data_IF_414577907279
#
_entry.id   IF_414577907279
#
_cell.length_a   1.000
_cell.length_b   1.000
_cell.length_c   1.000
_cell.angle_alpha   90.00
_cell.angle_beta   90.00
_cell.angle_gamma   90.00
#
_symmetry.space_group_name_H-M   'P 1'
#
loop_
_entity.id
_entity.type
_entity.pdbx_description
1 polymer ?
#
# COMPACT_ATOMS: atom_id res chain seq x y z
N UNK A 1 -42.93 12.62 7.35
CA UNK A 1 -41.33 13.18 7.37
C UNK A 1 -39.98 12.53 8.26
N UNK A 2 -39.18 11.89 6.81
CA UNK A 2 -38.03 10.59 7.17
C UNK A 2 -36.87 11.13 7.53
N UNK A 3 -36.02 11.28 8.41
CA UNK A 3 -34.84 11.97 9.10
C UNK A 3 -34.09 11.13 8.57
N UNK A 4 -32.99 11.62 7.44
CA UNK A 4 -32.09 10.96 6.52
C UNK A 4 -31.07 11.13 7.75
N UNK A 5 -30.54 9.70 8.33
CA UNK A 5 -29.16 9.27 8.79
C UNK A 5 -28.08 10.46 7.82
N UNK A 6 -27.46 11.34 9.05
CA UNK A 6 -26.26 12.06 8.62
C UNK A 6 -25.28 11.02 9.40
N UNK A 7 -24.54 10.55 8.06
CA UNK A 7 -23.79 9.58 8.37
C UNK A 7 -22.11 11.11 7.99
N UNK A 8 -21.94 10.70 9.75
CA UNK A 8 -20.55 11.59 10.22
C UNK A 8 -19.84 11.91 8.71
N UNK A 9 -19.53 12.93 8.09
CA UNK A 9 -18.30 12.56 7.31
C UNK A 9 -17.22 12.77 7.80
N UNK A 10 -16.65 12.14 7.57
CA UNK A 10 -15.18 11.54 7.99
C UNK A 10 -13.99 12.36 7.68
N UNK A 11 -13.75 13.18 8.27
CA UNK A 11 -12.87 14.44 7.69
C UNK A 11 -11.80 13.87 7.23
N UNK A 12 -11.73 14.26 5.90
CA UNK A 12 -10.39 14.03 5.31
C UNK A 12 -9.27 14.55 5.92
N UNK A 13 -8.64 13.51 6.60
CA UNK A 13 -7.17 14.12 7.00
C UNK A 13 -6.07 14.20 5.93
N UNK A 14 -5.84 15.55 5.88
CA UNK A 14 -4.81 15.93 5.77
C UNK A 14 -3.40 15.65 5.92
N UNK A 15 -3.27 14.80 6.16
CA UNK A 15 -1.94 14.05 6.93
C UNK A 15 -0.38 14.86 7.00
N UNK A 16 -0.33 15.37 7.88
CA UNK A 16 1.42 15.81 7.70
C UNK A 16 2.55 15.21 7.51
N UNK A 17 2.18 13.73 6.57
CA UNK A 17 3.52 13.30 6.44
C UNK A 17 4.30 13.90 4.82
N UNK A 18 4.61 15.38 5.12
CA UNK A 18 4.64 16.25 4.15
C UNK A 18 6.52 16.37 3.87
N UNK A 19 6.99 16.03 4.76
CA UNK A 19 8.33 15.87 5.07
C UNK A 19 9.60 15.08 4.36
N UNK A 20 9.21 13.27 4.00
CA UNK A 20 9.57 12.89 3.14
C UNK A 20 8.67 12.60 1.54
N UNK A 21 8.79 13.79 0.88
CA UNK A 21 8.24 14.05 -0.17
C UNK A 21 8.51 13.44 -1.73
N UNK A 22 8.33 12.86 -2.82
CA UNK A 22 8.79 12.33 -4.06
C UNK A 22 10.32 11.59 -3.24
N UNK A 23 11.28 12.04 -2.72
CA UNK A 23 12.54 11.53 -2.54
C UNK A 23 12.20 10.33 -1.04
N UNK A 24 11.40 10.35 -0.47
CA UNK A 24 11.25 9.17 -0.11
C UNK A 24 10.66 7.91 -0.91
N UNK A 25 10.12 8.26 -2.16
CA UNK A 25 8.85 7.61 -2.54
C UNK A 25 9.98 6.67 -3.87
N UNK A 26 11.31 7.82 -4.27
CA UNK A 26 12.53 6.82 -4.95
C UNK A 26 13.01 6.41 -3.85
N UNK A 27 13.28 6.66 -2.71
CA UNK A 27 14.05 5.98 -1.65
C UNK A 27 13.63 4.12 -1.69
N UNK A 28 11.94 4.51 -1.14
CA UNK A 28 11.66 2.81 -1.24
C UNK A 28 11.50 1.81 -2.31
N UNK A 29 11.16 2.89 -3.62
CA UNK A 29 11.01 2.25 -4.83
C UNK A 29 12.54 0.87 -5.12
N UNK A 30 13.55 2.18 -5.07
CA UNK A 30 14.97 1.82 -5.12
C UNK A 30 15.22 0.65 -3.87
N UNK A 31 14.82 0.77 -2.88
CA UNK A 31 15.23 -0.32 -2.30
C UNK A 31 14.54 -1.76 -2.14
N UNK A 32 12.85 -1.24 -2.41
CA UNK A 32 12.24 -2.72 -3.05
C UNK A 32 13.15 -3.59 -4.29
N UNK A 33 13.29 -2.77 -5.76
CA UNK A 33 14.13 -3.07 -6.40
C UNK A 33 15.06 -3.71 -6.17
N UNK A 34 16.23 -3.45 -5.20
CA UNK A 34 17.46 -3.60 -4.29
C UNK A 34 16.90 -5.17 -4.03
N UNK A 35 16.33 -5.42 -2.86
CA UNK A 35 16.01 -6.28 -2.31
C UNK A 35 14.81 -7.63 -3.06
N UNK A 36 14.39 -7.33 -4.41
CA UNK A 36 13.72 -8.31 -5.31
C UNK A 36 14.95 -8.56 -6.12
N UNK A 37 16.00 -7.82 -6.53
CA UNK A 37 16.90 -8.10 -7.39
C UNK A 37 17.77 -9.04 -6.84
N UNK A 38 18.03 -8.57 -5.51
CA UNK A 38 19.12 -9.47 -4.61
C UNK A 38 18.36 -10.96 -4.28
N UNK A 39 17.10 -10.83 -3.87
CA UNK A 39 16.55 -12.46 -3.63
C UNK A 39 15.91 -13.02 -4.74
N UNK A 40 16.23 -12.63 -5.99
CA UNK A 40 16.21 -13.24 -7.41
C UNK A 40 17.99 -14.19 -7.68
N UNK A 41 18.75 -13.13 -7.74
CA UNK A 41 19.77 -13.22 -8.33
C UNK A 41 20.62 -14.04 -7.27
N UNK A 42 20.15 -14.29 -5.74
CA UNK A 42 20.58 -15.49 -4.78
C UNK A 42 19.82 -16.15 -5.14
N UNK A 43 18.60 -17.12 -5.56
CA UNK A 43 17.88 -18.11 -6.11
C UNK A 43 18.77 -18.45 -6.98
N UNK A 44 19.07 -17.77 -8.27
CA UNK A 44 19.78 -18.67 -9.30
C UNK A 44 20.54 -18.97 -9.78
N UNK A 45 21.71 -18.42 -8.96
CA UNK A 45 23.24 -18.96 -8.74
C UNK A 45 23.48 -18.29 -10.01
N UNK A 46 23.32 -17.00 -10.23
CA UNK A 46 24.29 -16.58 -11.90
C UNK A 46 23.51 -15.86 -12.95
N UNK A 47 23.54 -14.86 -13.40
CA UNK A 47 23.33 -14.09 -14.25
C UNK A 47 22.86 -14.64 -15.80
N UNK A 48 21.76 -15.08 -16.35
CA UNK A 48 22.11 -15.76 -17.82
C UNK A 48 20.91 -14.88 -18.51
N UNK A 49 21.40 -14.73 -19.99
CA UNK A 49 21.13 -13.79 -20.87
C UNK A 49 19.65 -13.38 -21.14
N UNK A 50 18.83 -14.71 -20.93
CA UNK A 50 17.35 -14.72 -20.96
C UNK A 50 16.90 -13.15 -19.27
N UNK A 51 17.62 -13.68 -18.61
CA UNK A 51 17.36 -12.66 -17.12
C UNK A 51 16.86 -11.20 -17.44
N UNK A 52 17.52 -10.75 -18.21
CA UNK A 52 17.34 -9.09 -18.83
C UNK A 52 15.96 -8.68 -18.25
N UNK A 53 15.02 -9.54 -19.43
CA UNK A 53 13.43 -9.06 -19.36
C UNK A 53 13.24 -9.55 -18.07
N UNK A 54 13.54 -9.94 -17.00
CA UNK A 54 13.05 -10.97 -15.61
C UNK A 54 13.56 -9.16 -14.94
N UNK A 55 14.69 -8.75 -14.75
CA UNK A 55 15.59 -7.59 -14.58
C UNK A 55 14.00 -6.65 -14.75
N UNK A 56 14.09 -6.01 -16.00
CA UNK A 56 12.85 -5.06 -16.44
C UNK A 56 12.09 -5.38 -16.14
N UNK A 57 11.16 -5.96 -15.73
CA UNK A 57 10.09 -6.04 -15.40
C UNK A 57 10.22 -5.84 -13.19
N UNK A 58 10.96 -6.74 -12.82
CA UNK A 58 11.14 -6.41 -11.40
C UNK A 58 11.99 -4.53 -11.44
N UNK A 59 12.48 -3.95 -12.03
CA UNK A 59 12.56 -2.45 -11.84
C UNK A 59 11.56 -1.53 -12.55
N UNK A 60 10.51 -2.13 -13.27
CA UNK A 60 9.03 -1.45 -13.52
C UNK A 60 7.91 -1.69 -12.49
N UNK A 61 8.12 -2.67 -12.32
CA UNK A 61 7.08 -3.03 -11.11
C UNK A 61 7.58 -1.80 -9.50
N UNK A 62 8.41 -2.09 -9.57
CA UNK A 62 9.34 -1.17 -8.46
C UNK A 62 9.21 0.19 -8.29
N UNK A 63 9.67 0.99 -9.73
CA UNK A 63 8.96 2.32 -10.04
C UNK A 63 7.79 2.41 -10.27
N UNK A 64 7.38 1.71 -10.25
CA UNK A 64 5.53 2.20 -10.32
C UNK A 64 5.05 2.40 -8.85
N UNK A 65 6.18 2.20 -7.50
CA UNK A 65 5.72 2.65 -6.29
C UNK A 65 5.91 3.85 -6.13
N UNK A 66 7.25 4.68 -6.98
CA UNK A 66 7.54 5.67 -7.14
C UNK A 66 6.37 7.07 -7.29
N UNK A 67 5.47 6.85 -8.32
CA UNK A 67 4.30 7.20 -9.22
C UNK A 67 3.07 7.37 -8.13
N UNK A 68 2.89 6.07 -7.06
CA UNK A 68 2.13 5.97 -6.40
C UNK A 68 0.79 6.56 -5.80
N UNK A 69 1.67 7.68 -5.49
CA UNK A 69 1.15 9.09 -4.80
C UNK A 69 0.32 9.60 -5.64
N UNK A 70 0.54 9.53 -7.11
CA UNK A 70 -0.08 10.76 -8.03
C UNK A 70 -1.10 10.18 -8.92
N UNK A 71 -0.56 8.45 -9.30
CA UNK A 71 -1.93 7.76 -9.98
C UNK A 71 -1.73 6.06 -9.30
N UNK A 72 -2.40 6.31 -7.89
CA UNK A 72 -2.01 4.92 -7.31
C UNK A 72 -2.72 3.86 -8.06
N UNK A 73 -3.72 4.30 -9.14
CA UNK A 73 -4.44 2.85 -9.79
C UNK A 73 -3.18 2.63 -11.16
N UNK A 74 -2.91 3.33 -11.55
CA UNK A 74 -1.97 3.37 -12.83
C UNK A 74 -0.82 2.61 -11.77
N UNK A 75 -0.33 3.02 -10.76
CA UNK A 75 0.70 2.42 -10.16
C UNK A 75 0.92 0.96 -9.42
N UNK A 76 -0.66 0.53 -9.16
CA UNK A 76 -1.26 -0.82 -8.39
C UNK A 76 -1.23 -1.79 -9.98
N UNK A 77 -1.97 -1.12 -10.65
CA UNK A 77 -1.76 -1.95 -12.41
C UNK A 77 -0.49 -2.55 -12.66
N UNK A 78 0.22 -1.53 -12.55
CA UNK A 78 1.77 -1.80 -13.26
C UNK A 78 2.52 -2.44 -12.63
N UNK A 79 2.58 -2.63 -10.97
CA UNK A 79 3.01 -3.28 -9.84
C UNK A 79 2.52 -4.95 -10.40
N UNK A 80 1.14 -5.04 -10.90
CA UNK A 80 0.26 -6.26 -10.61
C UNK A 80 0.78 -6.94 -12.06
N UNK A 81 0.65 -6.50 -13.00
CA UNK A 81 0.65 -6.29 -14.29
C UNK A 81 2.28 -6.92 -14.63
N UNK A 82 3.32 -6.17 -14.33
CA UNK A 82 4.55 -6.98 -13.86
C UNK A 82 4.88 -8.37 -13.22
N UNK A 83 4.30 -8.28 -11.72
CA UNK A 83 4.38 -9.59 -11.01
C UNK A 83 3.75 -10.57 -12.09
N UNK A 84 2.50 -10.51 -12.53
CA UNK A 84 1.58 -11.25 -13.30
C UNK A 84 2.25 -12.08 -14.69
N UNK A 85 2.99 -10.89 -15.33
CA UNK A 85 4.12 -11.52 -16.45
C UNK A 85 5.43 -12.22 -16.02
N UNK A 86 5.64 -11.87 -15.42
CA UNK A 86 6.83 -12.60 -14.40
C UNK A 86 6.93 -14.22 -13.71
N UNK A 87 5.08 -13.90 -13.43
CA UNK A 87 4.88 -15.20 -13.12
C UNK A 87 4.44 -16.42 -14.67
N UNK A 88 4.20 -15.87 -14.99
CA UNK A 88 3.54 -16.33 -16.65
C UNK A 88 5.10 -17.15 -17.12
N UNK A 89 5.88 -15.88 -17.16
CA UNK A 89 7.13 -16.25 -18.26
C UNK A 89 8.04 -17.44 -17.96
N UNK A 90 8.88 -17.92 -19.11
CA UNK A 90 9.94 -18.79 -17.87
C UNK A 90 11.06 -18.53 -16.90
N UNK A 91 10.39 -17.18 -16.35
CA UNK A 91 11.64 -16.77 -15.20
C UNK A 91 12.03 -17.33 -14.08
N UNK A 92 12.88 -17.35 -13.12
CA UNK A 92 13.28 -18.04 -12.24
C UNK A 92 12.41 -17.43 -11.02
N UNK A 93 11.84 -18.41 -10.41
CA UNK A 93 11.20 -18.48 -8.94
C UNK A 93 11.95 -17.09 -8.10
N UNK A 94 11.02 -15.88 -8.20
CA UNK A 94 12.05 -14.41 -7.49
C UNK A 94 10.57 -13.81 -6.55
N UNK A 95 11.13 -13.27 -5.69
CA UNK A 95 10.02 -12.81 -4.43
C UNK A 95 9.69 -10.92 -5.30
N UNK A 96 9.29 -11.08 -6.59
CA UNK A 96 8.57 -10.43 -7.44
C UNK A 96 7.13 -9.88 -6.75
N UNK A 97 6.18 -10.70 -5.99
CA UNK A 97 5.14 -10.73 -5.67
C UNK A 97 5.08 -9.74 -4.26
N UNK A 98 6.43 -9.09 -3.71
CA UNK A 98 6.19 -8.40 -2.80
C UNK A 98 6.42 -6.96 -3.35
N UNK A 99 6.93 -6.36 -4.76
CA UNK A 99 6.51 -5.37 -5.05
C UNK A 99 4.98 -4.95 -5.26
N UNK A 100 4.13 -6.00 -5.58
CA UNK A 100 2.57 -5.98 -5.71
C UNK A 100 2.48 -5.35 -4.22
N UNK A 101 2.44 -6.59 -3.55
CA UNK A 101 2.35 -6.30 -2.19
C UNK A 101 2.13 -5.23 -1.72
N UNK A 102 3.31 -4.60 -1.71
CA UNK A 102 3.65 -3.22 -1.23
C UNK A 102 2.64 -2.19 -1.71
N UNK A 103 2.65 -1.97 -3.16
CA UNK A 103 1.87 -1.13 -4.14
C UNK A 103 0.26 -1.71 -3.30
N UNK A 104 -0.03 -2.47 -3.14
CA UNK A 104 -1.63 -2.63 -2.73
C UNK A 104 -1.33 -2.30 -1.24
N UNK A 105 -0.54 -2.91 -0.25
CA UNK A 105 -0.43 -2.29 0.80
C UNK A 105 -0.53 -0.59 1.41
N UNK A 106 0.14 0.05 0.64
CA UNK A 106 0.24 1.08 0.72
C UNK A 106 -1.11 1.64 -0.26
N UNK A 107 -1.42 1.58 -0.95
CA UNK A 107 -2.56 2.21 -1.50
C UNK A 107 -3.69 2.12 -0.69
N UNK A 108 -4.42 0.90 0.33
CA UNK A 108 -4.76 0.80 1.51
C UNK A 108 -4.72 1.62 2.36
N UNK A 109 -3.70 1.37 2.52
CA UNK A 109 -2.96 2.19 3.78
C UNK A 109 -3.04 3.30 3.83
N UNK A 110 -3.31 4.47 2.17
CA UNK A 110 -3.33 5.97 2.00
C UNK A 110 -4.83 6.01 1.64
N UNK A 111 -5.61 5.08 2.24
CA UNK A 111 -7.20 5.16 1.84
C UNK A 111 -7.89 5.27 0.03
N UNK A 112 -6.70 4.71 -0.65
CA UNK A 112 -7.45 4.56 -2.28
C UNK A 112 -8.08 3.40 -2.29
N UNK A 113 -8.89 3.59 -1.69
CA UNK A 113 -9.51 1.82 -1.92
C UNK A 113 -9.63 1.34 -3.17
N UNK A 114 -10.56 2.70 -4.13
CA UNK A 114 -10.53 1.83 -5.73
C UNK A 114 -9.51 1.74 -5.89
N UNK A 115 -8.32 2.29 -5.93
CA UNK A 115 -7.16 1.70 -6.48
C UNK A 115 -6.87 0.53 -6.74
N UNK A 116 -6.68 0.53 -4.99
CA UNK A 116 -6.43 -1.07 -4.44
C UNK A 116 -7.19 -2.08 -4.71
N UNK A 117 -8.64 -2.09 -4.44
CA UNK A 117 -9.16 -3.67 -5.04
C UNK A 117 -9.45 -3.36 -6.11
N UNK A 118 -9.95 -2.45 -6.60
CA UNK A 118 -9.79 -2.65 -8.83
C UNK A 118 -8.62 -2.48 -9.24
N UNK A 119 -7.49 -2.10 -8.75
CA UNK A 119 -6.03 -2.22 -9.42
C UNK A 119 -5.89 -3.77 -8.97
N UNK A 120 -6.10 -4.21 -7.85
CA UNK A 120 -5.75 -5.74 -7.74
C UNK A 120 -6.68 -6.52 -8.36
N UNK A 121 -7.84 -6.46 -8.28
CA UNK A 121 -8.71 -7.53 -8.67
C UNK A 121 -8.60 -7.82 -10.54
N UNK A 122 -8.13 -6.62 -11.32
CA UNK A 122 -7.80 -6.30 -12.30
C UNK A 122 -6.50 -6.76 -12.50
N UNK A 123 -5.33 -7.39 -11.75
CA UNK A 123 -4.01 -8.05 -11.75
C UNK A 123 -4.38 -9.58 -11.90
N UNK A 124 -5.40 -9.96 -11.08
CA UNK A 124 -5.62 -10.76 -10.24
C UNK A 124 -6.93 -11.65 -11.77
N UNK A 125 -7.20 -10.68 -12.31
CA UNK A 125 -8.12 -11.32 -13.34
C UNK A 125 -7.53 -12.23 -14.43
N UNK A 126 -6.02 -10.66 -14.38
CA UNK A 126 -5.23 -11.40 -16.10
C UNK A 126 -4.02 -12.69 -14.96
N UNK A 127 -3.80 -12.69 -14.74
CA UNK A 127 -3.23 -13.65 -13.52
C UNK A 127 -3.96 -15.04 -13.46
N UNK A 128 -4.91 -14.74 -13.14
CA UNK A 128 -6.03 -16.04 -13.24
C UNK A 128 -6.63 -16.70 -14.57
N UNK A 129 -6.85 -15.60 -15.58
CA UNK A 129 -6.92 -16.04 -17.16
C UNK A 129 -5.38 -16.45 -18.05
N UNK A 130 -4.22 -16.24 -17.53
CA UNK A 130 -3.05 -16.40 -17.91
C UNK A 130 -3.20 -18.42 -17.19
N UNK A 131 -3.44 -18.02 -15.76
CA UNK A 131 -3.18 -19.83 -15.47
C UNK A 131 -4.69 -20.50 -15.73
N UNK A 132 -5.06 -20.15 -16.22
CA UNK A 132 -6.15 -21.32 -16.82
C UNK A 132 -6.49 -21.48 -18.72
N UNK A 133 -6.09 -20.19 -18.83
CA UNK A 133 -5.96 -20.26 -20.44
C UNK A 133 -4.97 -20.66 -21.13
N UNK A 134 -3.86 -20.43 -20.50
CA UNK A 134 -2.39 -20.71 -21.60
C UNK A 134 -1.88 -22.12 -20.68
N UNK A 135 -2.17 -22.86 -19.94
CA UNK A 135 -1.47 -23.47 -19.54
C UNK A 135 -2.43 -24.55 -18.79
N UNK A 136 -1.60 -25.76 -18.22
CA UNK A 136 -2.35 -26.84 -17.28
C UNK A 136 -2.41 -25.78 -16.10
N UNK A 137 -3.49 -26.09 -15.51
CA UNK A 137 -4.46 -25.06 -14.58
C UNK A 137 -4.03 -25.39 -13.30
N UNK A 138 -2.79 -24.45 -12.17
CA UNK A 138 -2.92 -24.40 -11.48
C UNK A 138 -3.50 -24.00 -10.17
N UNK A 139 -4.35 -24.69 -10.17
CA UNK A 139 -5.58 -24.38 -9.23
C UNK A 139 -4.61 -24.11 -7.60
N UNK A 140 -3.58 -24.86 -7.35
CA UNK A 140 -3.05 -23.86 -6.02
C UNK A 140 -2.19 -23.26 -5.93
N UNK A 141 -1.66 -23.01 -7.48
CA UNK A 141 -0.99 -21.28 -7.08
C UNK A 141 -1.50 -19.91 -6.93
N UNK A 142 -2.79 -20.29 -7.73
CA UNK A 142 -4.15 -19.21 -8.05
C UNK A 142 -4.26 -19.03 -6.59
N UNK A 143 -4.62 -20.23 -5.70
CA UNK A 143 -5.30 -19.84 -4.51
C UNK A 143 -4.40 -19.25 -3.85
N UNK A 144 -2.87 -20.00 -3.55
CA UNK A 144 -2.07 -18.91 -3.04
C UNK A 144 -2.29 -18.03 -3.25
N UNK A 145 -1.90 -17.14 -4.42
CA UNK A 145 -1.62 -15.87 -5.04
C UNK A 145 -3.11 -15.45 -4.41
N UNK A 146 -4.08 -15.32 -4.24
CA UNK A 146 -5.61 -14.95 -3.48
C UNK A 146 -5.23 -15.09 -2.14
N UNK A 147 -5.00 -15.88 -1.27
CA UNK A 147 -4.71 -15.99 0.05
C UNK A 147 -3.54 -14.93 0.31
N UNK A 148 -2.92 -14.75 -0.48
CA UNK A 148 -1.67 -13.62 0.08
C UNK A 148 -2.37 -12.13 -0.05
N UNK A 149 -2.49 -12.09 -1.19
CA UNK A 149 -3.22 -10.98 -1.50
C UNK A 149 -4.48 -10.28 -0.76
N UNK A 150 -5.13 -11.58 -0.16
CA UNK A 150 -6.35 -10.53 0.21
C UNK A 150 -5.35 -10.66 2.03
N UNK A 151 -4.82 -11.44 2.44
CA UNK A 151 -3.74 -11.05 3.38
C UNK A 151 -2.90 -9.55 3.53
N UNK A 152 -2.54 -9.14 2.32
CA UNK A 152 -1.86 -8.09 2.25
C UNK A 152 -3.25 -6.53 2.32
N UNK A 153 -4.38 -6.79 1.62
CA UNK A 153 -5.21 -5.95 2.10
C UNK A 153 -5.78 -5.43 2.84
N UNK A 154 -6.02 -6.72 4.28
CA UNK A 154 -6.40 -6.82 5.47
C UNK A 154 -5.69 -6.33 6.36
N UNK A 155 -3.77 -6.33 6.31
CA UNK A 155 -2.82 -5.79 6.22
C UNK A 155 -3.03 -4.12 6.50
N UNK A 156 -3.55 -4.08 5.57
CA UNK A 156 -3.33 -2.19 5.30
C UNK A 156 -4.76 -2.00 5.42
N UNK A 157 -5.67 -2.16 5.63
CA UNK A 157 -7.13 -1.64 6.25
C UNK A 157 -6.73 -1.51 8.01
N UNK A 158 -6.28 -2.78 8.34
CA UNK A 158 -5.68 -2.51 9.84
C UNK A 158 -5.11 -1.53 10.30
N UNK A 159 -4.24 -1.43 9.18
CA UNK A 159 -2.97 0.00 9.54
C UNK A 159 -3.52 1.19 9.34
N UNK A 160 -4.45 1.01 8.66
CA UNK A 160 -5.02 2.33 8.24
C UNK A 160 -6.39 2.74 9.55
N UNK A 161 -7.30 1.56 10.02
CA UNK A 161 -8.33 1.92 11.17
C UNK A 161 -6.93 2.30 12.13
N UNK A 162 -6.07 1.66 12.39
CA UNK A 162 -5.08 1.85 13.67
C UNK A 162 -4.68 3.20 13.60
N UNK A 163 -4.54 3.47 12.77
CA UNK A 163 -3.39 4.75 12.65
C UNK A 163 -4.96 6.31 12.79
N UNK A 164 -5.91 5.53 12.29
CA UNK A 164 -7.30 6.58 12.57
C UNK A 164 -7.50 6.83 14.46
N UNK A 165 -7.37 5.41 14.51
CA UNK A 165 -7.44 5.54 16.15
C UNK A 165 -6.53 6.38 17.18
N UNK A 166 -5.34 6.26 16.31
CA UNK A 166 -4.10 7.09 17.11
C UNK A 166 -4.28 8.48 17.05
N UNK A 167 -4.75 8.65 15.67
CA UNK A 167 -4.54 10.04 15.87
C UNK A 167 -6.21 11.08 16.48
N UNK A 168 -7.48 9.89 16.87
CA UNK A 168 -8.59 10.31 17.80
C UNK A 168 -8.06 10.60 18.81
N UNK A 169 -7.20 9.58 19.77
CA UNK A 169 -6.77 9.32 21.01
C UNK A 169 -5.72 10.75 21.06
N UNK A 170 -5.21 11.48 20.17
CA UNK A 170 -3.97 12.33 20.02
C UNK A 170 -4.93 13.32 20.57
N UNK A 171 -5.82 13.67 19.51
CA UNK A 171 -6.70 14.80 19.31
C UNK A 171 -7.41 15.38 21.05
N UNK A 172 -8.03 13.68 21.10
CA UNK A 172 -8.43 13.71 22.98
C UNK A 172 -7.84 14.52 23.80
N UNK A 173 -6.53 14.03 23.72
CA UNK A 173 -5.41 14.29 24.75
C UNK A 173 -5.33 15.98 24.53
N UNK A 174 -5.10 16.52 23.27
CA UNK A 174 -4.51 17.68 22.86
C UNK A 174 -6.34 18.79 23.42
N UNK A 175 -6.91 18.18 23.54
CA UNK A 175 -8.39 19.29 23.77
C UNK A 175 -8.60 19.01 25.33
N UNK A 176 -8.27 17.95 25.80
CA UNK A 176 -8.32 17.72 27.36
C UNK A 176 -6.68 18.55 28.01
N UNK A 177 -5.80 18.67 27.38
CA UNK A 177 -5.00 19.95 27.70
C UNK A 177 -5.29 21.12 27.45
N UNK A 178 -5.32 21.34 26.71
CA UNK A 178 -5.98 23.03 26.02
C UNK A 178 -7.14 23.36 27.18
N UNK A 179 -8.20 22.28 27.61
CA UNK A 179 -9.40 22.97 28.81
C UNK A 179 -8.82 23.31 29.85
N UNK A 180 -8.03 22.38 30.58
CA UNK A 180 -6.91 22.48 32.11
C UNK A 180 -6.44 23.42 31.53
N UNK A 181 -5.45 24.22 30.85
CA UNK A 181 -5.08 25.23 30.32
C UNK A 181 -5.97 26.09 30.75
N UNK A 182 -7.33 26.08 29.87
CA UNK A 182 -8.21 27.34 30.28
C UNK A 182 -8.67 27.23 31.35
N UNK A 183 -8.60 26.19 32.19
CA UNK A 183 -9.26 26.69 33.35
C UNK A 183 -8.12 27.22 34.79
N UNK A 184 -6.94 26.54 34.10
CA UNK A 184 -5.83 27.51 34.97
C UNK A 184 -5.81 28.81 35.29
N UNK A 185 -6.02 29.65 33.64
CA UNK A 185 -5.97 30.67 33.36
C UNK A 185 -7.00 31.46 33.98
N UNK A 186 -8.15 31.07 33.97
CA UNK A 186 -9.64 31.39 34.81
C UNK A 186 -8.93 31.42 36.15
N UNK A 187 -9.08 30.48 36.66
CA UNK A 187 -8.61 30.75 38.36
C UNK A 187 -7.48 31.55 38.52
N UNK A 188 -6.00 31.35 37.75
CA UNK A 188 -5.50 32.59 38.03
C UNK A 188 -5.96 34.02 37.90
N UNK A 189 -7.10 34.49 37.07
CA UNK A 189 -7.39 35.83 36.86
C UNK A 189 -8.44 35.87 37.73
N UNK A 190 -9.47 35.10 38.21
CA UNK A 190 -10.45 35.03 38.94
C UNK A 190 -9.16 35.64 40.76
N UNK A 191 -8.55 34.62 41.35
CA UNK A 191 -7.72 34.89 42.27
C UNK A 191 -6.78 36.70 42.42
N UNK A 192 -6.54 36.92 40.96
CA UNK A 192 -5.80 38.46 41.03
C UNK A 192 -7.25 39.36 41.07
N UNK A 193 -8.36 39.69 41.23
CA UNK A 193 -9.15 40.13 41.44
C UNK A 193 -10.16 40.28 42.83
N UNK A 194 -9.70 38.99 43.96
CA UNK A 194 -10.39 39.15 45.22
C UNK A 194 -8.67 40.07 45.89
#
# INVERSE_FOLDING_TARGET
MATHPVFPQLPTYRSGVGRLGWRGDLVLGAVVAALVIAGTAFHTHGFHEGDLRAYAMIVMGAASLTILRRFPVLAVLIAGLSTAYYYIGPFPDGPEMITFAIASFLAVARGQRLAAYGGTAAALAVFGWAEFAVGPARVGRFVSVLAWVLVVLCAGEVSRYHRAYVGEARRRKDEAERTREEEFRRRATESARS
#
